data_IF_497051763605
#
_entry.id   IF_497051763605
#
_cell.length_a   1.000
_cell.length_b   1.000
_cell.length_c   1.000
_cell.angle_alpha   90.00
_cell.angle_beta   90.00
_cell.angle_gamma   90.00
#
_symmetry.space_group_name_H-M   'P 1'
#
loop_
_entity.id
_entity.type
_entity.pdbx_description
1 polymer ?
#
# COMPACT_ATOMS: atom_id res chain seq x y z
N UNK A 1 -10.30 -7.15 -13.19
CA UNK A 1 -10.06 -7.51 -12.08
C UNK A 1 -10.59 -9.05 -11.65
N UNK A 2 -10.09 -9.97 -10.53
CA UNK A 2 -10.81 -11.24 -10.29
C UNK A 2 -11.55 -10.82 -9.60
N UNK A 3 -12.82 -10.71 -9.73
CA UNK A 3 -13.91 -9.82 -9.12
C UNK A 3 -14.36 -10.99 -7.57
N UNK A 4 -13.70 -12.46 -8.08
CA UNK A 4 -14.01 -13.05 -7.19
C UNK A 4 -13.06 -13.17 -6.28
N UNK A 5 -12.03 -12.95 -6.60
CA UNK A 5 -10.90 -13.07 -5.63
C UNK A 5 -10.31 -11.73 -4.89
N UNK A 6 -11.29 -10.60 -5.40
CA UNK A 6 -11.45 -9.32 -4.69
C UNK A 6 -12.58 -9.36 -3.60
N UNK A 7 -13.94 -9.84 -3.96
CA UNK A 7 -14.84 -10.31 -2.98
C UNK A 7 -14.76 -11.19 -1.86
N UNK A 8 -13.45 -12.28 -2.39
CA UNK A 8 -13.77 -13.50 -1.53
C UNK A 8 -12.52 -12.50 -0.20
N UNK A 9 -11.93 -11.77 -0.68
CA UNK A 9 -10.37 -11.02 -0.17
C UNK A 9 -11.10 -9.53 1.11
N UNK A 10 -12.56 -9.84 0.51
CA UNK A 10 -12.41 -8.14 0.48
C UNK A 10 -13.39 -8.74 2.28
N UNK A 11 -14.76 -9.68 2.25
CA UNK A 11 -15.67 -10.25 2.83
C UNK A 11 -15.14 -11.23 4.24
N UNK A 12 -13.45 -11.80 3.41
CA UNK A 12 -12.73 -12.47 4.34
C UNK A 12 -11.33 -11.63 5.09
N UNK A 13 -12.11 -10.35 5.54
CA UNK A 13 -10.83 -9.30 5.63
C UNK A 13 -11.55 -7.38 6.42
N UNK A 14 -11.24 -7.57 7.39
CA UNK A 14 -11.89 -6.25 8.07
C UNK A 14 -10.77 -5.12 7.29
N UNK A 15 -10.08 -5.19 6.55
CA UNK A 15 -8.96 -4.01 6.22
C UNK A 15 -9.98 -3.34 5.14
N UNK A 16 -9.52 -2.36 5.58
CA UNK A 16 -10.65 -0.80 4.52
C UNK A 16 -10.34 -1.46 3.15
N UNK A 17 -11.43 -1.40 2.33
CA UNK A 17 -11.58 -1.73 0.72
C UNK A 17 -10.88 -1.71 0.06
N UNK A 18 -9.94 -0.44 0.30
CA UNK A 18 -9.06 0.22 -1.06
C UNK A 18 -7.87 -0.79 -0.90
N UNK A 19 -7.34 -1.03 0.09
CA UNK A 19 -6.20 -1.99 0.76
C UNK A 19 -6.14 -3.32 -0.31
N UNK A 20 -7.29 -4.10 -0.04
CA UNK A 20 -7.50 -5.12 -0.22
C UNK A 20 -7.67 -5.02 -2.12
N UNK A 21 -7.83 -4.02 -2.94
CA UNK A 21 -7.71 -3.30 -3.96
C UNK A 21 -6.11 -3.41 -4.95
N UNK A 22 -5.71 -2.33 -3.43
CA UNK A 22 -4.50 -1.97 -4.12
C UNK A 22 -3.75 -3.36 -3.56
N UNK A 23 -3.67 -4.52 -2.85
CA UNK A 23 -2.51 -5.10 -2.87
C UNK A 23 -3.10 -6.54 -4.17
N UNK A 24 -4.26 -6.43 -4.54
CA UNK A 24 -4.31 -7.35 -5.47
C UNK A 24 -3.72 -6.54 -7.29
N UNK A 25 -3.79 -5.33 -6.79
CA UNK A 25 -3.39 -4.65 -8.03
C UNK A 25 -1.81 -4.21 -8.09
N UNK A 26 -1.28 -4.37 -6.76
CA UNK A 26 0.69 -4.99 -6.97
C UNK A 26 0.77 -5.88 -7.36
N UNK A 27 0.16 -7.00 -6.77
CA UNK A 27 0.58 -8.50 -6.76
C UNK A 27 0.33 -8.68 -8.23
N UNK A 28 -0.67 -8.35 -9.06
CA UNK A 28 -0.59 -8.65 -10.60
C UNK A 28 0.23 -7.73 -11.25
N UNK A 29 0.83 -6.46 -10.58
CA UNK A 29 2.15 -6.20 -11.61
C UNK A 29 3.18 -6.51 -11.56
N UNK A 30 3.92 -6.98 -10.24
CA UNK A 30 5.03 -8.08 -9.77
C UNK A 30 4.73 -9.16 -10.57
N UNK A 31 3.15 -9.92 -10.45
CA UNK A 31 3.14 -10.81 -11.68
C UNK A 31 3.44 -11.21 -12.84
N UNK A 32 2.71 -10.11 -13.32
CA UNK A 32 3.45 -9.70 -14.84
C UNK A 32 4.69 -9.02 -15.26
N UNK A 33 5.18 -8.85 -14.26
CA UNK A 33 6.74 -7.98 -14.64
C UNK A 33 7.78 -9.56 -14.32
N UNK A 34 6.85 -10.50 -13.78
CA UNK A 34 7.89 -12.09 -13.03
C UNK A 34 7.59 -12.92 -14.38
N UNK A 35 6.31 -12.89 -15.17
CA UNK A 35 6.18 -13.82 -16.45
C UNK A 35 7.19 -13.60 -17.42
N UNK A 36 6.92 -11.92 -17.79
CA UNK A 36 8.22 -11.04 -18.74
C UNK A 36 9.49 -11.31 -18.47
N UNK A 37 9.92 -11.36 -17.41
CA UNK A 37 11.03 -11.22 -17.04
C UNK A 37 11.45 -13.37 -17.38
N UNK A 38 10.70 -14.27 -16.93
CA UNK A 38 11.12 -15.23 -16.83
C UNK A 38 10.91 -15.76 -18.11
N UNK A 39 10.50 -15.29 -18.73
CA UNK A 39 10.40 -15.64 -20.45
C UNK A 39 11.69 -15.52 -21.27
N UNK A 40 12.63 -14.29 -20.69
CA UNK A 40 14.18 -13.79 -20.97
C UNK A 40 14.98 -14.15 -20.05
N UNK A 41 15.27 -15.05 -18.91
CA UNK A 41 15.35 -15.41 -17.64
C UNK A 41 14.52 -16.78 -17.11
N UNK A 42 15.05 -18.18 -18.06
CA UNK A 42 14.41 -19.15 -16.61
C UNK A 42 14.81 -19.39 -15.71
N UNK A 43 15.83 -18.53 -15.28
CA UNK A 43 16.03 -18.88 -13.75
C UNK A 43 15.84 -17.93 -12.76
N UNK A 44 15.08 -16.77 -13.22
CA UNK A 44 13.99 -15.69 -12.50
C UNK A 44 13.40 -16.06 -10.97
N UNK A 45 13.37 -15.76 -10.03
CA UNK A 45 13.06 -16.27 -8.95
C UNK A 45 11.66 -15.70 -8.82
N UNK A 46 10.65 -16.66 -8.40
CA UNK A 46 9.32 -15.97 -7.79
C UNK A 46 9.16 -14.68 -7.38
N UNK A 47 8.68 -13.84 -7.38
CA UNK A 47 8.29 -12.73 -6.57
C UNK A 47 7.59 -13.19 -5.33
N UNK A 48 7.93 -12.30 -4.27
CA UNK A 48 7.30 -12.39 -3.05
C UNK A 48 8.01 -10.88 -2.30
N UNK A 49 6.90 -10.58 -1.27
CA UNK A 49 7.20 -9.74 -0.09
C UNK A 49 7.94 -10.05 0.67
N UNK A 50 9.06 -8.82 1.17
CA UNK A 50 9.97 -9.67 2.31
C UNK A 50 9.41 -9.02 3.43
N UNK A 51 8.86 -8.13 3.33
CA UNK A 51 8.16 -6.97 4.52
C UNK A 51 6.94 -6.42 4.35
N UNK A 52 6.19 -6.23 5.88
CA UNK A 52 4.55 -6.02 5.53
C UNK A 52 4.70 -4.51 4.84
N UNK A 53 4.13 -4.25 4.27
CA UNK A 53 3.86 -2.88 3.96
C UNK A 53 2.34 -2.25 3.44
N UNK A 54 2.39 -0.94 3.21
CA UNK A 54 1.04 -0.34 3.06
C UNK A 54 1.29 0.72 2.08
N UNK A 55 0.76 0.87 0.97
CA UNK A 55 0.79 1.83 -0.21
C UNK A 55 -0.24 2.77 0.27
N UNK A 56 -0.28 4.30 0.31
CA UNK A 56 -1.20 4.93 0.84
C UNK A 56 -1.65 6.13 -0.23
N UNK A 57 -2.06 6.11 -0.83
CA UNK A 57 -2.73 7.27 -2.36
C UNK A 57 -3.08 8.62 -2.15
N UNK A 58 -3.04 9.60 -2.71
CA UNK A 58 -3.48 11.00 -2.50
C UNK A 58 -5.15 10.82 -1.79
N UNK A 59 -5.55 9.77 -2.20
CA UNK A 59 -7.53 9.71 -1.61
C UNK A 59 -6.94 8.96 -0.89
N UNK A 60 -6.49 8.01 0.05
CA UNK A 60 -6.09 7.35 0.83
C UNK A 60 -5.70 7.78 2.59
N UNK A 61 -4.90 8.97 2.43
CA UNK A 61 -4.53 9.20 3.77
C UNK A 61 -4.55 10.83 3.52
N UNK A 62 -4.46 11.80 4.68
CA UNK A 62 -4.54 13.05 5.35
C UNK A 62 -3.57 13.29 6.20
N UNK A 63 -2.52 14.68 5.77
CA UNK A 63 -2.10 14.97 7.02
C UNK A 63 -2.30 16.28 7.96
N UNK A 64 -2.86 15.86 8.86
CA UNK A 64 -4.01 16.70 9.93
C UNK A 64 -3.06 16.65 11.10
N UNK A 65 -2.71 18.27 11.81
CA UNK A 65 -1.87 18.41 13.10
C UNK A 65 -0.74 17.59 13.42
N UNK A 66 -0.19 17.66 12.32
CA UNK A 66 1.72 16.81 12.26
C UNK A 66 0.88 15.38 12.52
N UNK A 67 -0.65 14.52 12.12
CA UNK A 67 -0.18 13.34 11.79
C UNK A 67 -0.03 13.06 10.81
N UNK A 68 -0.06 11.68 10.20
CA UNK A 68 -0.62 10.94 9.26
C UNK A 68 -1.28 10.30 9.63
N UNK A 69 -2.68 10.58 8.80
CA UNK A 69 -4.11 9.89 9.04
C UNK A 69 -4.26 9.03 8.02
N UNK A 70 -5.20 7.81 8.20
CA UNK A 70 -4.99 7.14 6.92
C UNK A 70 -6.20 6.18 8.00
N UNK A 71 -7.22 5.31 6.64
CA UNK A 71 -8.16 4.33 7.79
C UNK A 71 -7.80 2.76 7.20
N UNK A 72 -8.11 1.87 8.25
CA UNK A 72 -8.08 0.85 8.56
C UNK A 72 -8.61 -0.08 8.64
N UNK A 73 -10.12 0.51 8.79
CA UNK A 73 -11.34 -0.38 8.74
C UNK A 73 -12.50 1.02 8.70
N UNK A 74 -13.76 0.74 8.12
CA UNK A 74 -14.49 1.94 8.35
C UNK A 74 -15.08 2.63 9.19
N UNK A 75 -14.76 3.91 9.07
CA UNK A 75 -14.61 4.57 10.38
C UNK A 75 -13.73 4.52 10.98
N UNK A 76 -12.84 3.98 10.73
CA UNK A 76 -11.72 3.53 12.29
C UNK A 76 -10.65 4.20 11.53
N UNK A 77 -9.70 5.31 12.15
CA UNK A 77 -8.15 5.44 11.60
C UNK A 77 -6.95 5.22 12.52
N UNK A 78 -5.72 5.28 11.96
CA UNK A 78 -4.76 5.13 12.52
C UNK A 78 -4.44 6.82 12.61
N UNK A 79 -3.94 7.18 13.63
CA UNK A 79 -2.33 8.01 13.04
C UNK A 79 -1.31 8.09 13.56
N UNK A 80 -0.27 8.65 13.00
CA UNK A 80 1.07 8.38 13.28
C UNK A 80 1.65 9.86 12.94
N UNK A 81 2.15 10.30 14.29
CA UNK A 81 3.10 11.06 14.56
C UNK A 81 3.72 11.12 13.61
N UNK A 82 4.40 12.56 13.16
CA UNK A 82 5.65 12.52 11.72
C UNK A 82 6.26 13.51 12.80
N UNK A 83 7.61 13.37 12.48
CA UNK A 83 8.58 14.30 13.06
C UNK A 83 8.44 15.61 12.13
N UNK A 84 9.33 16.30 13.22
CA UNK A 84 9.26 18.02 12.74
C UNK A 84 10.08 18.19 11.18
N UNK A 85 11.60 17.21 11.23
CA UNK A 85 12.35 16.96 9.89
C UNK A 85 10.93 16.63 8.42
N UNK A 86 10.26 16.06 8.95
CA UNK A 86 9.31 15.31 7.80
C UNK A 86 8.49 16.28 7.58
N UNK A 87 8.05 16.65 8.87
CA UNK A 87 7.14 17.83 8.07
C UNK A 87 7.72 19.29 7.31
N UNK A 88 8.74 19.41 7.46
CA UNK A 88 9.55 20.13 7.18
C UNK A 88 9.69 20.44 5.74
N UNK A 89 9.43 19.00 5.20
CA UNK A 89 10.00 18.26 4.43
C UNK A 89 8.60 18.36 3.08
N UNK A 90 7.49 17.99 3.84
CA UNK A 90 6.16 18.11 3.20
C UNK A 90 5.91 19.32 2.78
N UNK A 91 6.02 20.22 3.66
CA UNK A 91 5.53 21.71 3.06
C UNK A 91 5.50 22.57 1.73
N UNK A 92 7.05 21.97 0.74
CA UNK A 92 7.30 22.03 0.05
C UNK A 92 6.90 20.79 -1.09
N UNK A 93 6.27 19.94 -0.57
CA UNK A 93 6.13 19.23 -1.79
C UNK A 93 5.16 18.82 -2.20
N UNK A 94 4.40 18.69 -3.38
CA UNK A 94 3.49 17.70 -3.58
C UNK A 94 3.20 16.70 -3.17
N UNK A 95 2.23 16.16 -2.71
CA UNK A 95 2.01 15.04 -2.11
C UNK A 95 1.44 13.91 -2.86
N UNK A 96 2.05 12.80 -3.47
CA UNK A 96 1.41 11.59 -3.97
C UNK A 96 1.36 10.19 -3.27
N UNK A 97 2.05 9.59 -3.57
CA UNK A 97 1.62 8.36 -2.58
C UNK A 97 2.49 8.49 -1.68
N UNK A 98 2.59 7.67 -0.23
CA UNK A 98 2.87 7.26 1.28
C UNK A 98 3.10 5.76 1.21
N UNK A 99 4.37 5.45 1.43
CA UNK A 99 5.10 4.01 1.90
C UNK A 99 5.01 3.54 3.25
N UNK A 100 4.12 3.23 4.14
CA UNK A 100 4.48 2.72 5.74
C UNK A 100 5.17 1.38 5.81
N UNK A 101 5.95 1.59 6.33
CA UNK A 101 6.82 0.00 6.74
C UNK A 101 7.41 -0.18 8.35
N UNK A 102 6.87 -1.01 8.72
CA UNK A 102 7.38 -1.23 10.20
C UNK A 102 8.84 -1.13 10.68
N UNK A 103 8.66 -0.80 11.79
CA UNK A 103 10.68 -0.47 12.51
C UNK A 103 10.37 -2.39 13.14
N UNK A 104 11.23 -2.53 12.69
CA UNK A 104 12.39 -4.09 12.95
C UNK A 104 12.53 -3.64 14.15
#
# INVERSE_FOLDING_TARGET
MHHELYKHLRDNSDFYAKYVYDSISIAKARLKLYRATKKKYPNANRPYMKRDMITLDNQTYKIIDNHLRFPIRAKQYIYIKLASYVLQKLESAKLGSITVTPKN
#
